data_IF_851455867930
#
_entry.id   IF_851455867930
#
_cell.length_a   1.000
_cell.length_b   1.000
_cell.length_c   1.000
_cell.angle_alpha   90.00
_cell.angle_beta   90.00
_cell.angle_gamma   90.00
#
_symmetry.space_group_name_H-M   'P 1'
#
loop_
_entity.id
_entity.type
_entity.pdbx_description
1 polymer ?
#
# COMPACT_ATOMS: atom_id res chain seq x y z
N UNK A 1 -1.91 2.28 15.59
CA UNK A 1 -2.29 0.94 14.48
C UNK A 1 -1.74 0.18 15.76
N UNK A 2 -2.15 -1.63 15.69
CA UNK A 2 -1.64 -2.73 16.15
C UNK A 2 -1.33 -3.58 15.27
N UNK A 3 0.07 -4.19 15.16
CA UNK A 3 0.16 -5.34 14.60
C UNK A 3 -0.17 -6.63 14.91
N UNK A 4 -1.23 -7.24 13.94
CA UNK A 4 -1.14 -8.83 14.28
C UNK A 4 -0.70 -9.94 14.17
N UNK A 5 0.65 -9.34 13.29
CA UNK A 5 1.05 -10.13 12.84
C UNK A 5 2.79 -9.58 12.57
N UNK A 6 3.89 -10.48 12.86
CA UNK A 6 5.11 -9.74 12.15
C UNK A 6 4.96 -9.26 11.26
N UNK A 7 6.02 -7.91 10.31
CA UNK A 7 6.65 -7.57 9.28
C UNK A 7 6.58 -8.03 8.37
N UNK A 8 7.27 -9.74 8.63
CA UNK A 8 7.88 -10.70 7.67
C UNK A 8 7.94 -9.89 5.84
N UNK A 9 9.32 -9.29 5.46
CA UNK A 9 9.63 -8.83 4.60
C UNK A 9 8.91 -7.75 3.98
N UNK A 10 8.45 -6.94 4.67
CA UNK A 10 7.67 -5.53 4.57
C UNK A 10 8.24 -4.78 3.72
N UNK A 11 9.28 -4.46 3.82
CA UNK A 11 10.51 -3.82 3.10
C UNK A 11 10.87 -4.10 1.93
N UNK A 12 10.67 -5.94 1.42
CA UNK A 12 11.35 -6.62 0.29
C UNK A 12 12.39 -7.16 0.85
N UNK A 13 12.99 -7.85 0.19
CA UNK A 13 14.77 -8.38 0.61
C UNK A 13 15.69 -7.63 0.53
N UNK A 14 15.73 -7.22 2.10
CA UNK A 14 16.96 -6.74 2.58
C UNK A 14 17.61 -7.23 3.96
N UNK A 15 19.10 -6.93 4.07
CA UNK A 15 19.75 -7.77 4.81
C UNK A 15 19.28 -7.04 6.17
N UNK A 16 19.23 -5.83 6.02
CA UNK A 16 18.61 -4.64 7.23
C UNK A 16 17.73 -3.71 6.54
N UNK A 17 16.46 -3.78 7.79
CA UNK A 17 15.43 -2.81 6.89
C UNK A 17 15.54 -1.45 7.50
N UNK A 18 15.28 -0.65 6.02
CA UNK A 18 15.40 0.82 6.16
C UNK A 18 14.72 1.70 7.24
N UNK A 19 15.30 2.46 8.12
CA UNK A 19 14.59 3.50 8.97
C UNK A 19 13.28 4.06 7.79
N UNK A 20 12.25 4.05 8.68
CA UNK A 20 11.01 4.42 7.96
C UNK A 20 11.08 6.54 7.91
N UNK A 21 10.84 6.84 6.87
CA UNK A 21 10.42 8.17 6.84
C UNK A 21 9.12 8.43 7.59
N UNK A 22 9.02 9.40 8.56
CA UNK A 22 7.96 10.53 8.57
C UNK A 22 6.90 11.17 7.68
N UNK A 23 5.71 11.29 8.19
CA UNK A 23 5.10 11.91 6.71
C UNK A 23 5.88 13.61 6.61
N UNK A 24 6.35 14.13 7.74
CA UNK A 24 6.95 15.51 8.06
C UNK A 24 8.00 15.45 7.08
N UNK A 25 9.22 14.73 6.81
CA UNK A 25 10.38 14.41 5.92
C UNK A 25 10.27 14.02 4.78
N UNK A 26 8.98 13.40 4.70
CA UNK A 26 8.48 13.17 3.15
C UNK A 26 8.27 14.89 2.39
N UNK A 27 7.43 15.60 3.47
CA UNK A 27 7.05 16.71 3.23
C UNK A 27 8.22 18.00 2.63
N UNK A 28 9.14 17.66 3.64
CA UNK A 28 10.70 18.37 3.74
C UNK A 28 11.38 18.09 2.37
N UNK A 29 11.43 16.65 1.91
CA UNK A 29 12.22 16.36 0.88
C UNK A 29 11.19 16.69 -0.44
N UNK A 30 10.41 17.05 -0.47
CA UNK A 30 9.28 17.51 -1.62
C UNK A 30 9.24 16.78 -2.50
N UNK A 31 8.85 15.30 -1.43
CA UNK A 31 7.63 14.02 -1.94
C UNK A 31 6.60 14.51 -2.43
N UNK A 32 6.17 15.07 -1.24
CA UNK A 32 4.43 15.45 -1.43
C UNK A 32 4.38 17.09 -0.21
N UNK A 33 3.36 17.36 -0.88
CA UNK A 33 2.93 18.92 -0.18
C UNK A 33 2.39 18.29 1.23
N UNK A 34 1.99 19.44 1.99
CA UNK A 34 1.47 19.41 3.20
C UNK A 34 0.17 19.37 3.27
N UNK A 35 -0.71 20.38 2.08
CA UNK A 35 -1.84 19.91 1.33
C UNK A 35 -2.44 18.49 1.46
N UNK A 36 -1.38 18.13 0.28
CA UNK A 36 -1.63 16.34 -0.20
C UNK A 36 -1.59 15.43 0.97
N UNK A 37 -0.36 15.94 1.98
CA UNK A 37 -0.71 14.97 3.07
C UNK A 37 -1.99 15.30 3.83
N UNK A 38 -2.08 16.44 4.05
CA UNK A 38 -3.69 16.90 4.77
C UNK A 38 -4.96 16.37 4.11
N UNK A 39 -5.12 15.66 3.01
CA UNK A 39 -5.77 14.98 2.08
C UNK A 39 -6.00 13.82 2.67
N UNK A 40 -4.71 13.40 2.78
CA UNK A 40 -4.31 11.55 2.77
C UNK A 40 -5.27 11.36 4.18
N UNK A 41 -4.61 12.62 5.24
CA UNK A 41 -4.96 12.03 6.98
C UNK A 41 -6.17 11.93 6.56
N UNK A 42 -6.90 12.98 6.37
CA UNK A 42 -8.58 12.73 6.72
C UNK A 42 -9.41 11.64 5.97
N UNK A 43 -8.70 11.00 4.66
CA UNK A 43 -9.01 10.08 3.91
C UNK A 43 -8.44 8.66 5.03
N UNK A 44 -7.07 8.23 5.49
CA UNK A 44 -7.18 7.16 6.16
C UNK A 44 -7.59 7.63 7.62
N UNK A 45 -8.10 8.73 8.06
CA UNK A 45 -9.02 8.43 9.10
C UNK A 45 -10.09 7.94 9.27
N UNK A 46 -10.30 7.90 7.97
CA UNK A 46 -11.66 6.87 7.63
C UNK A 46 -11.48 5.61 6.94
N UNK A 47 -10.24 5.24 7.00
CA UNK A 47 -9.98 3.88 6.63
C UNK A 47 -9.81 3.92 4.96
N UNK A 48 -9.60 5.01 4.10
CA UNK A 48 -8.99 4.96 2.76
C UNK A 48 -8.25 3.31 2.40
N UNK A 49 -8.53 2.55 1.49
CA UNK A 49 -7.67 1.42 0.56
C UNK A 49 -6.81 2.45 -0.25
N UNK A 50 -5.82 2.10 -0.05
CA UNK A 50 -4.38 2.48 -1.37
C UNK A 50 -3.86 1.80 -2.04
N UNK A 51 -3.51 2.00 -2.80
CA UNK A 51 -1.76 1.58 -3.90
C UNK A 51 -1.28 2.64 -3.97
N UNK A 52 0.67 2.47 -3.34
CA UNK A 52 1.29 3.48 -3.72
C UNK A 52 1.93 2.86 -5.15
N UNK A 53 2.08 3.23 -6.43
CA UNK A 53 2.37 2.75 -7.48
C UNK A 53 4.10 3.75 -8.11
N UNK A 54 4.67 2.52 -8.33
CA UNK A 54 5.92 3.78 -9.43
C UNK A 54 6.30 2.56 -10.08
N UNK A 55 7.08 2.77 -11.54
CA UNK A 55 7.67 1.35 -11.83
C UNK A 55 9.29 0.86 -11.34
N UNK A 56 9.87 1.86 -11.01
CA UNK A 56 11.28 1.44 -10.96
C UNK A 56 11.29 0.79 -9.59
N UNK A 57 11.61 -0.30 -9.49
CA UNK A 57 12.41 -0.75 -7.60
C UNK A 57 12.98 0.36 -6.87
N UNK A 58 12.98 0.58 -5.22
CA UNK A 58 13.96 1.43 -4.85
C UNK A 58 13.09 2.83 -5.21
N UNK A 59 12.04 3.08 -5.02
CA UNK A 59 11.59 4.11 -5.71
C UNK A 59 10.62 4.93 -4.14
N UNK A 60 10.85 4.38 -3.31
CA UNK A 60 10.13 4.64 -2.13
C UNK A 60 9.03 4.87 -1.93
N UNK A 61 8.19 3.09 -2.55
CA UNK A 61 6.58 3.35 -2.19
C UNK A 61 6.04 2.48 -1.28
N UNK A 62 7.06 1.34 -0.73
CA UNK A 62 7.05 1.15 0.67
C UNK A 62 7.38 2.59 1.71
N UNK A 63 7.74 3.69 1.43
CA UNK A 63 8.69 4.21 2.38
C UNK A 63 7.31 5.12 2.58
N UNK A 64 7.09 5.67 1.32
CA UNK A 64 5.65 6.40 1.16
C UNK A 64 4.62 5.84 1.57
N UNK A 65 3.95 4.63 1.61
CA UNK A 65 2.80 4.20 2.28
C UNK A 65 2.78 3.57 3.86
N UNK A 66 4.34 3.78 4.44
CA UNK A 66 4.31 3.41 5.82
C UNK A 66 4.68 4.30 6.18
N UNK A 67 4.68 5.67 5.91
CA UNK A 67 4.69 7.49 6.60
C UNK A 67 3.01 7.26 6.41
N UNK A 68 2.18 7.04 5.43
CA UNK A 68 0.45 7.36 5.04
C UNK A 68 0.00 6.56 6.14
N UNK A 69 0.25 5.25 6.56
CA UNK A 69 -0.19 4.26 7.72
C UNK A 69 -0.14 5.26 8.94
N UNK A 70 0.85 6.11 9.44
CA UNK A 70 0.49 6.97 10.93
C UNK A 70 -0.47 7.97 10.49
N UNK A 71 -1.46 8.03 9.78
CA UNK A 71 -2.46 8.84 10.00
C UNK A 71 -3.55 7.84 10.05
N UNK A 72 -4.03 6.37 10.20
CA UNK A 72 -4.41 6.13 10.77
C UNK A 72 -4.76 6.08 12.15
N UNK A 73 -6.07 6.04 12.63
CA UNK A 73 -6.48 5.79 13.91
C UNK A 73 -6.11 4.33 14.94
N UNK A 74 -5.37 5.34 16.39
CA UNK A 74 -4.63 4.81 17.01
C UNK A 74 -4.88 2.92 17.50
N UNK A 75 -6.13 2.55 17.20
CA UNK A 75 -6.61 1.27 17.29
C UNK A 75 -6.80 0.45 15.97
N UNK A 76 -6.43 0.90 15.33
CA UNK A 76 -6.43 0.72 13.79
C UNK A 76 -5.39 -0.69 14.06
N UNK A 77 -5.95 -2.19 13.10
CA UNK A 77 -5.36 -2.99 13.15
C UNK A 77 -4.87 -2.95 12.10
N UNK A 78 -3.27 -3.69 11.87
CA UNK A 78 -2.54 -3.36 10.62
C UNK A 78 -2.09 -5.63 10.57
N UNK A 79 -2.53 -6.15 9.20
CA UNK A 79 -2.30 -7.87 9.19
C UNK A 79 -1.16 -7.63 7.86
N UNK A 80 0.20 -7.78 8.55
CA UNK A 80 1.12 -7.98 7.07
C UNK A 80 1.09 -9.07 6.07
N UNK A 81 0.62 -9.17 4.93
CA UNK A 81 0.78 -10.35 4.25
C UNK A 81 2.19 -11.69 3.76
N UNK A 82 2.37 -12.95 4.04
CA UNK A 82 3.17 -13.64 4.20
C UNK A 82 3.63 -14.01 2.78
N UNK A 83 3.14 -13.23 1.64
CA UNK A 83 3.24 -14.08 0.09
C UNK A 83 3.06 -15.21 0.03
N UNK A 84 3.33 -16.24 -0.70
CA UNK A 84 3.21 -17.63 -0.64
C UNK A 84 2.42 -18.22 0.70
N UNK A 85 2.96 -18.14 1.78
CA UNK A 85 2.35 -18.59 2.63
C UNK A 85 1.18 -18.10 3.52
N UNK A 86 0.41 -17.39 2.56
CA UNK A 86 -0.88 -16.57 3.22
C UNK A 86 -1.61 -17.26 3.30
N UNK A 87 -2.45 -17.04 4.50
CA UNK A 87 -3.42 -18.14 5.10
C UNK A 87 -5.12 -17.35 5.61
N UNK A 88 -5.43 -15.91 4.96
CA UNK A 88 -5.81 -14.93 5.97
C UNK A 88 -6.13 -15.36 7.17
N UNK A 89 -5.42 -15.57 8.46
CA UNK A 89 -5.96 -15.78 9.92
C UNK A 89 -6.17 -14.40 10.53
N UNK A 90 -7.40 -13.84 9.40
CA UNK A 90 -7.69 -11.94 10.23
C UNK A 90 -8.73 -12.55 11.17
N UNK A 91 -8.81 -11.29 12.11
CA UNK A 91 -10.09 -11.41 12.97
C UNK A 91 -11.29 -10.91 11.97
N UNK A 92 -12.46 -11.14 12.53
CA UNK A 92 -13.89 -10.75 11.88
C UNK A 92 -13.71 -9.18 12.03
N UNK A 93 -14.49 -8.82 11.15
CA UNK A 93 -14.55 -7.35 10.73
C UNK A 93 -15.01 -6.52 11.90
N UNK A 94 -14.61 -5.31 12.23
CA UNK A 94 -15.51 -4.89 13.34
C UNK A 94 -15.70 -3.51 13.09
N UNK A 95 -17.20 -3.21 13.38
CA UNK A 95 -17.40 -1.51 13.14
C UNK A 95 -16.67 -0.57 14.18
N UNK A 96 -15.78 -0.77 15.22
CA UNK A 96 -15.18 -0.07 15.77
C UNK A 96 -14.32 0.33 15.49
N UNK A 97 -12.87 -0.36 14.76
CA UNK A 97 -11.50 -0.43 14.10
C UNK A 97 -11.69 -0.48 12.85
N UNK A 98 -11.00 -0.23 12.05
CA UNK A 98 -10.07 -1.04 10.95
C UNK A 98 -9.47 -2.15 11.13
N UNK A 99 -9.22 -2.65 9.93
CA UNK A 99 -8.40 -3.92 10.14
C UNK A 99 -7.97 -3.73 8.42
N UNK A 100 -6.23 -3.31 8.33
CA UNK A 100 -6.14 -3.28 7.49
C UNK A 100 -5.19 -4.40 6.68
N UNK A 101 -5.50 -5.14 5.60
CA UNK A 101 -4.45 -5.94 4.80
C UNK A 101 -2.80 -5.06 4.14
N UNK A 102 -1.60 -5.03 4.82
CA UNK A 102 -0.63 -4.76 4.25
C UNK A 102 -0.14 -5.75 3.43
N UNK A 103 0.03 -5.41 2.05
CA UNK A 103 0.79 -6.09 1.10
C UNK A 103 1.93 -5.47 0.73
N UNK A 104 2.96 -6.20 0.96
CA UNK A 104 4.52 -5.56 0.50
C UNK A 104 4.43 -4.86 -0.63
N UNK A 105 4.07 -5.91 -1.75
CA UNK A 105 3.75 -5.58 -3.14
C UNK A 105 2.98 -6.51 -4.21
N UNK A 106 1.90 -5.76 -4.31
CA UNK A 106 1.30 -6.96 -5.91
C UNK A 106 1.92 -7.10 -6.76
N UNK A 107 3.07 -8.41 -6.98
CA UNK A 107 3.60 -8.53 -8.44
C UNK A 107 4.31 -10.01 -7.97
N UNK A 108 4.45 -10.70 -9.16
CA UNK A 108 4.74 -12.14 -8.86
C UNK A 108 6.09 -12.53 -9.15
N UNK A 109 7.32 -11.29 -8.74
CA UNK A 109 8.43 -11.65 -8.70
C UNK A 109 9.65 -12.01 -8.02
N UNK A 110 8.60 -12.05 -6.73
CA UNK A 110 9.47 -13.12 -5.33
C UNK A 110 8.12 -13.59 -4.02
N UNK A 111 8.71 -14.79 -3.85
CA UNK A 111 7.69 -15.60 -2.83
C UNK A 111 6.95 -14.40 -1.92
N UNK A 112 7.42 -13.99 -1.53
CA UNK A 112 7.25 -12.97 -0.09
C UNK A 112 6.34 -11.65 -0.95
N UNK A 113 5.86 -11.79 -2.08
CA UNK A 113 5.01 -10.77 -2.66
C UNK A 113 3.39 -11.26 -2.77
N UNK A 114 2.66 -10.80 -3.04
CA UNK A 114 1.33 -10.99 -3.25
C UNK A 114 0.24 -11.49 -4.74
N UNK A 115 0.31 -12.30 -5.61
CA UNK A 115 -0.37 -12.21 -6.52
C UNK A 115 -1.33 -13.10 -6.78
N UNK A 116 -1.71 -13.34 -7.87
CA UNK A 116 -2.78 -14.47 -8.52
C UNK A 116 -4.01 -14.45 -7.53
N UNK A 117 -3.61 -15.79 -6.86
CA UNK A 117 -5.20 -15.92 -5.79
C UNK A 117 -5.31 -14.84 -4.68
N UNK A 118 -4.13 -14.90 -4.32
CA UNK A 118 -3.54 -13.87 -2.76
C UNK A 118 -4.44 -12.67 -3.30
N UNK A 119 -4.05 -12.14 -4.19
CA UNK A 119 -4.46 -10.49 -4.74
C UNK A 119 -5.45 -10.81 -5.19
N UNK A 120 -6.33 -11.81 -5.75
CA UNK A 120 -7.79 -11.86 -5.90
C UNK A 120 -8.32 -12.14 -4.75
N UNK A 121 -7.74 -12.66 -3.62
CA UNK A 121 -8.85 -12.79 -2.56
C UNK A 121 -8.67 -11.38 -0.91
N UNK A 122 -7.48 -10.83 -1.52
CA UNK A 122 -7.70 -9.45 -0.86
C UNK A 122 -8.61 -8.60 -1.32
N UNK A 123 -8.49 -8.67 -2.43
CA UNK A 123 -9.94 -7.45 -3.30
C UNK A 123 -11.10 -8.09 -2.86
N UNK A 124 -11.13 -9.21 -2.45
CA UNK A 124 -12.69 -10.17 -2.03
C UNK A 124 -12.82 -9.70 -0.63
N UNK A 125 -11.78 -9.00 -0.01
CA UNK A 125 -11.65 -9.22 1.27
C UNK A 125 -12.44 -7.33 1.46
N UNK A 126 -11.36 -6.38 0.44
CA UNK A 126 -12.30 -4.80 0.35
C UNK A 126 -13.41 -5.08 0.50
N UNK A 127 -14.59 -5.46 -0.07
CA UNK A 127 -15.98 -5.55 -0.39
C UNK A 127 -16.63 -6.22 1.26
N UNK A 128 -15.95 -6.65 2.12
CA UNK A 128 -16.32 -7.11 3.32
C UNK A 128 -16.23 -6.36 4.44
N UNK A 129 -15.48 -5.21 4.15
CA UNK A 129 -14.63 -4.23 5.15
C UNK A 129 -13.77 -3.98 5.73
N UNK A 130 -12.65 -4.87 5.15
CA UNK A 130 -11.20 -5.21 4.88
C UNK A 130 -10.71 -3.53 4.65
N UNK A 131 -9.56 -3.29 4.74
CA UNK A 131 -8.90 -1.85 4.17
C UNK A 131 -7.47 -2.44 3.58
N UNK A 132 -7.04 -1.98 2.60
CA UNK A 132 -5.59 -2.17 1.82
C UNK A 132 -4.71 -1.08 1.91
N UNK A 133 -4.02 -1.39 2.24
CA UNK A 133 -2.42 -0.46 2.12
C UNK A 133 -1.13 -1.50 1.13
N UNK A 134 -1.09 -1.18 0.37
CA UNK A 134 0.07 -1.96 -0.83
C UNK A 134 0.59 -1.42 -1.82
N UNK A 135 1.34 -1.60 -2.37
CA UNK A 135 2.55 -1.28 -3.45
C UNK A 135 2.34 -2.19 -4.63
N UNK A 136 2.77 -1.62 -5.92
CA UNK A 136 2.51 -1.56 -6.85
C UNK A 136 3.06 -1.20 -7.88
N UNK A 137 4.38 -1.94 -9.70
CA UNK A 137 5.03 -1.61 -10.38
C UNK A 137 3.99 -1.14 -11.44
N UNK A 138 3.95 0.29 -11.62
CA UNK A 138 3.32 0.86 -12.83
C UNK A 138 3.29 2.14 -12.43
N UNK A 139 3.81 2.92 -13.36
CA UNK A 139 4.28 4.66 -13.70
C UNK A 139 2.31 5.06 -13.81
N UNK A 140 1.38 4.81 -14.09
CA UNK A 140 0.00 5.25 -14.05
C UNK A 140 -1.20 4.70 -13.52
N UNK A 141 -2.10 5.47 -13.19
CA UNK A 141 -3.61 4.85 -12.86
C UNK A 141 -3.81 3.54 -13.64
N UNK A 142 -3.84 4.11 -15.17
CA UNK A 142 -4.13 3.07 -16.38
C UNK A 142 -3.60 1.48 -16.02
N UNK A 143 -2.04 2.01 -15.59
CA UNK A 143 -1.69 0.78 -15.90
C UNK A 143 -1.86 -0.21 -14.70
N UNK A 144 -1.90 0.56 -13.67
CA UNK A 144 -2.25 -0.29 -12.25
C UNK A 144 -3.78 -1.13 -12.09
N UNK A 145 -4.87 -0.20 -13.34
CA UNK A 145 -6.15 -0.67 -13.06
C UNK A 145 -5.88 -2.20 -14.20
N UNK A 146 -5.19 -1.80 -15.26
CA UNK A 146 -5.14 -3.01 -16.48
C UNK A 146 -3.98 -4.39 -15.24
N UNK A 147 -3.25 -3.74 -14.71
CA UNK A 147 -2.96 -5.31 -14.07
C UNK A 147 -3.76 -5.71 -12.70
N UNK A 148 -4.65 -4.91 -12.42
CA UNK A 148 -5.77 -5.63 -11.87
C UNK A 148 -6.80 -6.39 -11.90
N UNK A 149 -7.63 -5.62 -13.28
CA UNK A 149 -8.42 -5.87 -14.05
C UNK A 149 -8.61 -7.24 -14.93
N UNK A 150 -7.14 -6.70 -16.03
CA UNK A 150 -6.94 -7.88 -17.02
C UNK A 150 -6.32 -8.87 -16.37
N UNK A 151 -4.69 -8.38 -15.76
CA UNK A 151 -4.04 -9.64 -15.56
C UNK A 151 -4.73 -10.78 -14.52
N UNK A 152 -4.88 -10.14 -13.30
CA UNK A 152 -5.36 -10.28 -12.38
C UNK A 152 -6.82 -11.32 -12.37
N UNK A 153 -7.71 -10.26 -13.37
CA UNK A 153 -9.04 -10.67 -13.70
C UNK A 153 -10.24 -10.39 -12.09
N UNK A 154 -9.44 -9.28 -11.40
CA UNK A 154 -10.04 -8.63 -10.48
C UNK A 154 -11.65 -8.15 -10.75
N UNK A 155 -12.71 -8.39 -10.30
CA UNK A 155 -14.12 -7.75 -10.56
C UNK A 155 -14.03 -6.31 -10.42
N UNK A 156 -14.34 -5.61 -11.24
CA UNK A 156 -14.62 -4.15 -10.99
C UNK A 156 -15.46 -3.63 -9.98
N UNK A 157 -16.37 -4.64 -9.24
CA UNK A 157 -17.41 -4.29 -8.04
C UNK A 157 -15.90 -4.09 -6.91
N UNK A 158 -15.25 -5.10 -7.19
CA UNK A 158 -13.80 -5.43 -6.03
C UNK A 158 -13.01 -4.28 -6.04
N UNK A 159 -12.24 -3.90 -7.13
CA UNK A 159 -11.58 -2.43 -7.12
C UNK A 159 -12.16 -1.55 -7.18
N UNK A 160 -13.33 -1.33 -7.10
CA UNK A 160 -14.02 -0.11 -6.99
C UNK A 160 -14.49 0.07 -4.89
N UNK A 161 -13.54 -0.84 -4.22
CA UNK A 161 -13.58 -0.16 -3.05
C UNK A 161 -11.81 0.39 -2.88
N UNK A 162 -11.20 0.58 -3.76
CA UNK A 162 -10.25 1.26 -3.64
C UNK A 162 -10.75 2.25 -3.35
N UNK A 163 -9.65 3.68 -2.41
CA UNK A 163 -10.18 4.82 -2.63
C UNK A 163 -8.62 5.60 -3.10
N UNK A 164 -7.41 5.11 -3.18
CA UNK A 164 -6.61 5.79 -4.20
C UNK A 164 -5.50 4.86 -4.76
N UNK A 165 -5.06 5.33 -6.28
CA UNK A 165 -3.99 4.59 -6.93
C UNK A 165 -3.24 5.74 -6.68
N UNK A 166 -2.06 6.13 -6.22
CA UNK A 166 -1.15 6.88 -5.82
C UNK A 166 0.06 6.41 -6.88
N UNK A 167 0.06 7.30 -8.46
CA UNK A 167 1.17 6.74 -8.80
C UNK A 167 2.75 7.76 -8.18
N UNK A 168 3.68 7.37 -8.40
CA UNK A 168 5.19 8.13 -7.63
C UNK A 168 5.90 8.43 -8.93
N UNK A 169 6.44 9.91 -9.36
CA UNK A 169 7.81 10.31 -10.03
C UNK A 169 8.94 10.07 -9.89
N UNK A 170 9.71 9.24 -10.37
CA UNK A 170 11.01 9.19 -10.16
C UNK A 170 12.28 9.90 -11.19
N UNK A 171 12.37 11.24 -10.86
CA UNK A 171 13.23 11.83 -12.14
C UNK A 171 14.98 11.84 -10.80
N UNK A 172 15.96 12.60 -11.99
CA UNK A 172 16.84 12.88 -11.56
C UNK A 172 17.20 14.37 -11.47
N UNK A 173 17.97 15.21 -10.59
CA UNK A 173 18.05 16.76 -10.76
C UNK A 173 19.25 16.97 -9.61
N UNK A 174 19.94 17.13 -10.11
CA UNK A 174 21.39 17.05 -8.80
C UNK A 174 21.38 15.89 -7.58
N UNK A 175 20.91 14.70 -7.95
CA UNK A 175 20.21 14.04 -7.06
C UNK A 175 18.97 13.15 -7.20
N UNK A 176 18.48 12.15 -6.76
CA UNK A 176 17.47 11.71 -6.67
C UNK A 176 16.51 12.40 -6.56
N UNK A 177 14.82 12.72 -7.35
CA UNK A 177 13.86 12.84 -7.23
C UNK A 177 12.92 12.24 -6.57
N UNK A 178 11.76 12.30 -5.56
CA UNK A 178 10.83 11.30 -5.53
C UNK A 178 9.37 12.15 -5.61
N UNK A 179 8.24 11.96 -6.06
CA UNK A 179 7.18 13.11 -5.79
C UNK A 179 5.99 12.31 -6.24
N UNK A 180 4.76 12.33 -5.73
CA UNK A 180 3.66 11.74 -5.91
C UNK A 180 2.98 13.05 -7.09
N UNK A 181 2.74 12.72 -8.15
CA UNK A 181 2.25 12.93 -9.83
C UNK A 181 1.38 13.29 -9.92
N UNK A 182 -0.08 12.28 -9.04
CA UNK A 182 -1.51 12.86 -9.80
C UNK A 182 -2.64 12.15 -8.15
#
# INVERSE_FOLDING_TARGET
MRALNQPTSWWGWHWEPPTPMSIAELIMAGNMSAAVAAMFWVAMERGASMIVAADPPSSGKTTTLSALMSFTLPDTLVYFTRGQGETFALPPVSPEYATYLLVNEMSDHIPVYTWDDHARKTFALLSQGYRLGTTMHADTVDGVLAQLERDLAIPKSHVAHLTFIVPMFIGRQQGIIRRITE
#
